data_IF_366842143091
#
_entry.id   IF_366842143091
#
_cell.length_a   1.000
_cell.length_b   1.000
_cell.length_c   1.000
_cell.angle_alpha   90.00
_cell.angle_beta   90.00
_cell.angle_gamma   90.00
#
_symmetry.space_group_name_H-M   'P 1'
#
loop_
_entity.id
_entity.type
_entity.pdbx_description
1 polymer ?
#
# COMPACT_ATOMS: atom_id res chain seq x y z
N UNK A 1 4.80 -11.50 -35.63
CA UNK A 1 3.99 -11.96 -34.25
C UNK A 1 2.65 -12.13 -34.44
N UNK A 2 1.76 -12.93 -34.09
CA UNK A 2 0.37 -13.19 -33.96
C UNK A 2 -0.22 -13.59 -32.62
N UNK A 3 -1.46 -12.90 -31.89
CA UNK A 3 -1.72 -13.39 -31.13
C UNK A 3 -2.29 -14.17 -31.12
N UNK A 4 -2.72 -15.50 -30.16
CA UNK A 4 -3.57 -16.90 -30.43
C UNK A 4 -5.03 -16.53 -29.74
N UNK A 5 -5.06 -16.18 -28.57
CA UNK A 5 -5.95 -15.99 -27.75
C UNK A 5 -5.56 -15.17 -26.33
N UNK A 6 -6.73 -14.73 -25.81
CA UNK A 6 -7.12 -13.66 -24.74
C UNK A 6 -8.07 -14.63 -23.55
N UNK A 7 -7.30 -14.60 -22.59
CA UNK A 7 -8.10 -15.23 -21.38
C UNK A 7 -7.95 -14.58 -20.23
N UNK A 8 -9.47 -14.29 -19.64
CA UNK A 8 -9.67 -13.21 -18.59
C UNK A 8 -10.44 -14.06 -17.64
N UNK A 9 -10.48 -13.62 -16.75
CA UNK A 9 -10.32 -13.80 -15.19
C UNK A 9 -10.54 -12.95 -13.75
N UNK A 10 -11.45 -13.09 -13.03
CA UNK A 10 -11.51 -12.40 -11.90
C UNK A 10 -10.51 -12.14 -10.65
N UNK A 11 -9.95 -10.92 -9.96
CA UNK A 11 -8.76 -11.09 -9.40
C UNK A 11 -8.87 -11.82 -8.28
N UNK A 12 -8.53 -12.81 -7.79
CA UNK A 12 -8.58 -13.48 -6.20
C UNK A 12 -8.27 -12.45 -5.38
N UNK A 13 -9.00 -11.26 -4.44
CA UNK A 13 -8.74 -10.44 -3.74
C UNK A 13 -8.29 -11.27 -2.01
N UNK A 14 -8.20 -12.59 -1.69
CA UNK A 14 -8.29 -13.49 -0.37
C UNK A 14 -6.67 -13.78 -1.20
N UNK A 15 -6.15 -14.01 -2.05
CA UNK A 15 -4.81 -14.61 -2.55
C UNK A 15 -3.99 -13.26 -2.66
N UNK A 16 -4.70 -11.84 -3.28
CA UNK A 16 -4.37 -11.05 -3.39
C UNK A 16 -4.32 -9.50 -2.45
N UNK A 17 -4.48 -9.46 -1.22
CA UNK A 17 -5.19 -8.32 -0.59
C UNK A 17 -4.56 -6.98 -0.87
N UNK A 18 -3.51 -6.64 -1.13
CA UNK A 18 -3.00 -5.33 -1.92
C UNK A 18 -4.00 -4.64 -2.62
N UNK A 19 -4.68 -5.55 -3.53
CA UNK A 19 -5.98 -4.97 -4.68
C UNK A 19 -7.42 -4.68 -3.71
N UNK A 20 -7.51 -5.18 -2.69
CA UNK A 20 -8.67 -4.19 -1.52
C UNK A 20 -8.21 -3.36 -1.03
N UNK A 21 -6.63 -3.48 -0.47
CA UNK A 21 -5.89 -1.97 -0.08
C UNK A 21 -6.32 -0.95 -0.91
N UNK A 22 -5.74 -1.01 -2.19
CA UNK A 22 -5.75 -0.10 -2.76
C UNK A 22 -6.92 0.77 -3.24
N UNK A 23 -8.25 -0.02 -2.80
CA UNK A 23 -9.77 0.36 -3.31
C UNK A 23 -9.80 1.14 -2.40
N UNK A 24 -9.68 0.13 -0.76
CA UNK A 24 -10.26 1.34 0.13
C UNK A 24 -9.69 2.46 0.17
N UNK A 25 -8.00 2.79 0.14
CA UNK A 25 -7.84 3.71 0.21
C UNK A 25 -8.45 4.55 -0.81
N UNK A 26 -8.69 4.69 -2.10
CA UNK A 26 -9.14 5.19 -2.78
C UNK A 26 -10.85 5.87 -2.67
N UNK A 27 -11.42 4.94 -2.13
CA UNK A 27 -12.99 4.96 -1.53
C UNK A 27 -12.72 6.02 -0.19
N UNK A 28 -11.67 6.03 0.83
CA UNK A 28 -11.50 6.74 1.64
C UNK A 28 -10.94 8.18 1.22
N UNK A 29 -9.91 8.01 -0.19
CA UNK A 29 -9.55 9.23 -0.51
C UNK A 29 -8.67 10.13 0.40
N UNK A 30 -8.56 11.37 0.06
CA UNK A 30 -7.39 12.65 0.90
C UNK A 30 -6.29 12.11 0.79
N UNK A 31 -5.27 12.00 1.90
CA UNK A 31 -3.95 11.51 2.36
C UNK A 31 -3.98 10.00 2.04
N UNK A 32 -4.61 8.91 1.82
CA UNK A 32 -5.12 7.52 2.23
C UNK A 32 -4.35 6.62 1.26
N UNK A 33 -4.03 6.97 0.27
CA UNK A 33 -3.63 6.63 -0.90
C UNK A 33 -1.86 6.77 -0.96
N UNK A 34 -1.51 8.42 -0.33
CA UNK A 34 0.03 8.42 -0.13
C UNK A 34 0.36 7.38 0.47
N UNK A 35 -0.11 7.24 1.70
CA UNK A 35 -0.53 6.67 2.94
C UNK A 35 0.52 5.35 2.89
N UNK A 36 -0.65 4.33 2.32
CA UNK A 36 -0.53 2.83 1.31
C UNK A 36 0.84 3.17 0.30
N UNK A 37 0.91 4.04 -0.53
CA UNK A 37 2.22 4.33 -1.66
C UNK A 37 3.74 4.40 -0.92
N UNK A 38 3.60 4.87 -0.17
CA UNK A 38 4.95 5.11 1.03
C UNK A 38 5.05 3.70 2.12
N UNK A 39 3.72 3.38 2.21
CA UNK A 39 4.00 2.34 3.27
C UNK A 39 4.52 1.03 2.61
N UNK A 40 3.65 0.92 1.14
CA UNK A 40 4.37 0.07 0.19
C UNK A 40 5.74 -0.45 -0.30
N UNK A 41 6.12 0.79 -0.81
CA UNK A 41 7.78 1.25 -0.43
C UNK A 41 8.53 0.47 0.03
N UNK A 42 8.49 0.88 1.46
CA UNK A 42 9.39 0.60 2.46
C UNK A 42 8.90 -1.14 2.97
N UNK A 43 7.88 -1.51 2.63
CA UNK A 43 7.50 -3.00 2.88
C UNK A 43 8.17 -3.69 1.74
N UNK A 44 8.18 -3.45 0.55
CA UNK A 44 8.63 -3.85 -0.98
C UNK A 44 10.24 -3.91 -0.54
N UNK A 45 10.92 -2.98 -0.38
CA UNK A 45 12.39 -2.75 -0.08
C UNK A 45 12.85 -3.91 0.84
N UNK A 46 12.12 -3.54 2.33
CA UNK A 46 12.69 -4.65 3.38
C UNK A 46 12.32 -5.92 2.77
N UNK A 47 11.41 -6.51 2.09
CA UNK A 47 11.30 -8.00 1.51
C UNK A 47 12.22 -7.82 0.31
N UNK A 48 12.93 -7.11 -0.38
CA UNK A 48 13.61 -7.30 -0.90
C UNK A 48 15.03 -8.06 -0.73
N UNK A 49 15.21 -7.08 0.30
CA UNK A 49 16.52 -7.10 1.18
C UNK A 49 16.45 -8.40 2.13
N UNK A 50 15.00 -8.91 1.99
CA UNK A 50 14.92 -10.47 3.36
C UNK A 50 14.67 -10.38 4.28
N UNK A 51 14.34 -9.02 5.19
CA UNK A 51 14.17 -8.70 6.14
C UNK A 51 13.01 -9.01 6.87
N UNK A 52 11.82 -9.38 5.64
CA UNK A 52 10.70 -9.45 5.82
C UNK A 52 10.20 -10.64 5.01
N UNK A 53 8.69 -11.43 5.11
CA UNK A 53 8.75 -12.19 3.99
C UNK A 53 7.70 -11.53 3.32
N UNK A 54 7.26 -12.43 2.08
CA UNK A 54 6.55 -11.28 1.13
C UNK A 54 5.07 -11.12 1.58
N UNK A 55 4.47 -12.27 2.24
CA UNK A 55 3.07 -11.85 3.10
C UNK A 55 2.82 -10.88 3.90
N UNK A 56 4.65 -10.68 4.52
CA UNK A 56 3.90 -9.20 5.25
C UNK A 56 3.46 -8.36 4.76
N UNK A 57 3.77 -7.89 3.65
CA UNK A 57 4.15 -6.57 2.29
C UNK A 57 2.59 -6.32 2.94
N UNK A 58 1.04 -7.05 2.31
CA UNK A 58 -0.35 -6.65 2.68
C UNK A 58 -0.44 -6.38 4.54
N UNK A 59 0.27 -6.92 5.02
CA UNK A 59 -0.20 -6.79 6.38
C UNK A 59 0.78 -5.46 7.16
N UNK A 60 1.38 -4.74 6.61
CA UNK A 60 2.50 -3.99 6.97
C UNK A 60 1.86 -2.66 6.54
N UNK A 61 1.33 -2.65 5.12
CA UNK A 61 0.45 -1.80 4.00
C UNK A 61 -1.14 -1.75 5.33
N UNK A 62 -1.72 -2.50 5.54
CA UNK A 62 -2.99 -2.54 6.56
C UNK A 62 -2.76 -1.87 7.49
N UNK A 63 -1.57 -2.18 8.36
CA UNK A 63 -1.34 -1.91 9.69
C UNK A 63 -0.80 -0.49 9.78
N UNK A 64 -0.29 0.13 8.36
CA UNK A 64 0.14 1.76 8.41
C UNK A 64 -1.71 2.41 8.32
N UNK A 65 -2.29 1.34 7.16
CA UNK A 65 -3.43 2.69 6.93
C UNK A 65 -4.04 3.25 7.64
N UNK A 66 -4.30 1.94 8.81
CA UNK A 66 -4.96 1.94 10.20
C UNK A 66 -4.89 3.14 10.77
N UNK A 67 -3.62 3.19 11.32
CA UNK A 67 -3.38 3.63 12.27
C UNK A 67 -3.15 4.98 11.70
N UNK A 68 -3.22 5.76 10.41
CA UNK A 68 -3.34 6.85 10.28
C UNK A 68 -4.65 7.78 9.88
N UNK A 69 -4.47 9.36 10.46
CA UNK A 69 -5.43 9.92 10.42
C UNK A 69 -5.70 10.62 9.51
N UNK A 70 -6.62 10.57 8.14
CA UNK A 70 -6.93 10.92 7.01
C UNK A 70 -7.31 12.60 6.78
N UNK A 71 -6.23 13.12 6.55
CA UNK A 71 -6.41 14.70 6.04
C UNK A 71 -7.21 14.64 4.66
N UNK A 72 -8.73 15.18 4.60
CA UNK A 72 -9.12 15.06 3.39
C UNK A 72 -8.82 15.89 2.15
N UNK A 73 -8.52 16.94 2.83
CA UNK A 73 -8.16 18.15 1.49
C UNK A 73 -7.00 18.42 1.71
N UNK A 74 -5.30 17.55 1.34
CA UNK A 74 -4.17 18.28 1.84
C UNK A 74 -3.49 19.12 1.00
N UNK A 75 -2.85 20.00 1.67
CA UNK A 75 -1.98 20.68 0.51
C UNK A 75 -0.76 19.73 0.74
N UNK A 76 0.50 20.20 -0.46
CA UNK A 76 1.50 19.66 -0.76
C UNK A 76 2.43 19.40 0.58
N UNK A 77 2.69 20.05 1.85
CA UNK A 77 3.21 20.28 2.92
C UNK A 77 2.31 18.81 3.59
N UNK A 78 1.12 18.64 3.79
CA UNK A 78 0.62 17.54 4.40
C UNK A 78 0.84 16.37 3.48
N UNK A 79 0.71 16.13 2.35
CA UNK A 79 1.51 15.26 1.49
C UNK A 79 2.70 14.44 1.68
N UNK A 80 3.96 15.52 1.78
CA UNK A 80 5.06 15.38 2.18
C UNK A 80 5.15 15.20 3.74
N UNK A 81 4.49 15.77 4.47
CA UNK A 81 4.32 14.81 6.06
C UNK A 81 4.03 13.30 6.01
N UNK A 82 2.59 13.23 5.54
CA UNK A 82 2.43 12.01 5.56
C UNK A 82 3.06 10.64 4.86
N UNK A 83 3.88 11.56 3.91
CA UNK A 83 4.84 10.36 3.30
C UNK A 83 5.98 9.91 4.44
N UNK A 84 6.46 10.89 4.65
CA UNK A 84 7.91 10.53 5.87
C UNK A 84 7.05 9.92 6.98
N UNK A 85 5.77 9.89 7.99
CA UNK A 85 5.25 9.64 8.51
C UNK A 85 4.91 8.27 8.04
N UNK A 86 4.23 7.64 7.09
CA UNK A 86 4.10 6.47 6.69
C UNK A 86 5.40 5.65 6.55
N UNK A 87 6.75 5.96 6.11
CA UNK A 87 7.86 5.62 5.92
C UNK A 87 8.45 4.92 7.61
N UNK A 88 8.56 6.12 8.11
CA UNK A 88 9.07 6.05 9.43
C UNK A 88 8.11 4.54 10.13
N UNK A 89 6.82 4.61 10.30
CA UNK A 89 5.55 3.42 10.90
C UNK A 89 6.09 2.84 10.46
N UNK A 90 6.18 2.02 8.79
CA UNK A 90 6.60 1.13 8.28
C UNK A 90 7.75 0.35 8.69
N UNK A 91 8.69 0.76 9.04
CA UNK A 91 9.76 0.41 9.36
C UNK A 91 9.78 -0.38 10.73
N UNK A 92 8.67 0.42 11.68
CA UNK A 92 8.69 0.04 13.01
C UNK A 92 7.82 -1.49 12.82
N UNK A 93 7.22 -1.59 12.19
CA UNK A 93 6.55 -2.99 12.29
C UNK A 93 7.58 -4.23 11.77
N UNK A 94 7.32 -5.51 12.47
CA UNK A 94 7.91 -7.07 12.29
C UNK A 94 7.26 -7.71 11.20
#
# INVERSE_FOLDING_TARGET
>A
SQIRELTFSEPDRIAFPCLQLAYDALEIGGTMACVLNAANEIAVARFLNQEIHFLDIPRINRQVMEKHQVIAHPNLDDILAVDGWAREISNAYN
#
